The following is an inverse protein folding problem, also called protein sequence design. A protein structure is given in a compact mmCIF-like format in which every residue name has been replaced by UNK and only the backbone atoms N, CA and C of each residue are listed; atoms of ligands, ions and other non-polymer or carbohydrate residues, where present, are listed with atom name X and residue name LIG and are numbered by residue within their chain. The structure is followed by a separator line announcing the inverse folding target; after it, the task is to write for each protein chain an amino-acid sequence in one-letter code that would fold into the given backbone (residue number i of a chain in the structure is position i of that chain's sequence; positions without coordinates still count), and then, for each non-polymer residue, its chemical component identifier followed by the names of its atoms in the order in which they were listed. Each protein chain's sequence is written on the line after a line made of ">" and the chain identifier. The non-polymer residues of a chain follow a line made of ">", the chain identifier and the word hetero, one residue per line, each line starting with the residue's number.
data_IF_584703604037
#
_entry.id   IF_584703604037
#
_cell.length_a   1.000
_cell.length_b   1.000
_cell.length_c   1.000
_cell.angle_alpha   90.00
_cell.angle_beta   90.00
_cell.angle_gamma   90.00
#
_symmetry.space_group_name_H-M   'P 1'
#
loop_
_entity.id
_entity.type
_entity.pdbx_description
1 polymer ?
#
# COMPACT_ATOMS: atom_id res chain seq x y z
N UNK A 1 -5.13 6.71 2.31
CA UNK A 1 -6.36 5.80 2.27
C UNK A 1 -6.90 5.29 0.77
N UNK A 2 -5.95 5.60 -0.02
CA UNK A 2 -5.72 5.16 -1.51
C UNK A 2 -5.43 3.20 -1.15
N UNK A 3 -4.92 2.49 -0.58
CA UNK A 3 -3.99 1.29 -0.66
C UNK A 3 -5.97 1.00 0.02
N UNK A 4 -6.46 1.18 1.22
CA UNK A 4 -7.54 0.63 1.77
C UNK A 4 -8.63 0.06 0.91
N UNK A 5 -8.75 1.32 -0.28
CA UNK A 5 -9.83 1.16 -1.41
C UNK A 5 -9.29 0.12 -1.69
N UNK A 6 -8.17 0.50 -2.27
CA UNK A 6 -7.89 -1.16 -3.12
C UNK A 6 -8.28 -2.58 -2.79
N UNK A 7 -8.58 -2.78 -1.17
CA UNK A 7 -9.08 -3.77 -1.09
C UNK A 7 -10.49 -3.78 -0.77
N UNK A 8 -11.05 -3.21 -1.65
CA UNK A 8 -12.06 -3.10 -1.60
C UNK A 8 -13.20 -4.30 -2.34
N UNK A 9 -14.29 -5.02 -2.47
CA UNK A 9 -15.30 -5.76 -3.46
C UNK A 9 -15.21 -4.95 -4.60
N UNK A 10 -15.41 -3.52 -4.88
CA UNK A 10 -15.63 -3.03 -6.32
C UNK A 10 -14.22 -2.78 -7.02
N UNK A 11 -13.40 -2.59 -6.04
CA UNK A 11 -11.86 -2.20 -6.95
C UNK A 11 -11.46 -3.03 -8.19
N UNK A 12 -11.34 -2.65 -9.16
CA UNK A 12 -10.41 -2.95 -10.50
C UNK A 12 -9.96 -4.04 -10.63
N UNK A 13 -9.29 -4.75 -9.45
CA UNK A 13 -7.99 -5.52 -9.38
C UNK A 13 -8.66 -6.93 -9.14
N UNK A 14 -7.58 -7.95 -9.91
CA UNK A 14 -7.61 -9.45 -9.58
C UNK A 14 -7.65 -9.64 -7.71
N UNK A 15 -8.92 -10.63 -7.50
CA UNK A 15 -9.06 -10.64 -6.25
C UNK A 15 -7.74 -11.52 -5.41
N UNK A 16 -6.84 -12.23 -5.79
CA UNK A 16 -5.74 -12.60 -5.30
C UNK A 16 -4.81 -11.35 -4.59
N UNK A 17 -5.05 -10.07 -5.25
CA UNK A 17 -4.04 -9.35 -4.42
C UNK A 17 -4.98 -9.11 -3.34
N UNK A 18 -5.84 -8.79 -3.24
CA UNK A 18 -6.75 -8.66 -2.23
C UNK A 18 -6.72 -9.62 -0.95
N UNK A 19 -6.53 -10.62 -1.22
CA UNK A 19 -6.24 -11.49 -0.19
C UNK A 19 -5.27 -11.65 0.29
N UNK A 20 -4.11 -11.21 -0.33
CA UNK A 20 -3.02 -11.28 0.01
C UNK A 20 -2.66 -9.85 0.72
N UNK A 21 -3.04 -8.37 0.76
CA UNK A 21 -3.22 -7.94 1.22
C UNK A 21 -4.22 -7.65 2.75
N UNK A 22 -4.53 -8.55 2.82
CA UNK A 22 -5.41 -8.96 3.66
C UNK A 22 -5.23 -9.51 4.54
N UNK A 23 -4.02 -10.46 4.52
CA UNK A 23 -3.55 -11.86 5.34
C UNK A 23 -2.85 -11.00 6.19
N UNK A 24 -2.84 -11.78 7.71
CA UNK A 24 -2.47 -11.70 8.67
C UNK A 24 -0.67 -11.76 9.09
N UNK A 25 0.08 -11.96 7.88
CA UNK A 25 1.60 -11.96 7.90
C UNK A 25 2.09 -10.76 6.80
N UNK A 26 0.80 -10.21 6.48
CA UNK A 26 0.85 -8.59 6.25
C UNK A 26 0.83 -7.37 7.37
N UNK A 27 2.02 -6.88 7.04
CA UNK A 27 2.01 -5.86 8.35
C UNK A 27 2.68 -4.36 7.28
N UNK A 28 2.99 -3.39 7.93
CA UNK A 28 3.68 -2.21 7.68
C UNK A 28 5.30 -2.60 6.84
N UNK A 29 6.01 -3.59 7.56
CA UNK A 29 6.90 -3.74 6.64
C UNK A 29 7.18 -4.28 5.40
N UNK A 30 6.01 -4.88 5.26
CA UNK A 30 5.34 -5.34 3.83
C UNK A 30 5.39 -4.56 2.65
N UNK A 31 6.05 -3.39 2.75
CA UNK A 31 6.71 -2.02 2.26
C UNK A 31 7.83 -1.28 1.98
N UNK A 32 8.19 -1.48 0.93
CA UNK A 32 9.98 -0.79 0.53
C UNK A 32 9.51 0.52 0.01
N UNK A 33 10.26 1.56 0.00
CA UNK A 33 10.71 2.66 -0.92
C UNK A 33 11.73 2.21 -2.45
N UNK A 34 11.55 2.62 -3.34
CA UNK A 34 12.28 2.46 -4.45
C UNK A 34 12.67 3.80 -5.28
N UNK A 35 13.27 4.02 -6.25
CA UNK A 35 13.54 5.21 -7.09
C UNK A 35 14.14 6.43 -6.54
N UNK A 36 14.86 5.83 -5.31
CA UNK A 36 15.21 7.01 -4.77
C UNK A 36 16.19 8.07 -5.75
N UNK A 37 17.01 7.14 -6.02
CA UNK A 37 18.11 7.54 -6.67
C UNK A 37 17.81 8.51 -7.89
N UNK A 38 16.43 8.46 -8.98
CA UNK A 38 15.72 9.08 -9.73
C UNK A 38 14.97 10.56 -9.44
N UNK A 39 15.27 10.64 -7.97
CA UNK A 39 14.42 11.94 -7.30
C UNK A 39 13.25 11.78 -7.49
N UNK A 40 12.28 10.15 -7.65
CA UNK A 40 11.00 9.46 -7.86
C UNK A 40 10.84 8.24 -6.48
N UNK A 41 11.76 8.96 -5.35
CA UNK A 41 10.62 8.21 -4.40
C UNK A 41 9.44 7.40 -4.01
N UNK A 42 9.45 6.21 -4.67
CA UNK A 42 7.37 5.91 -4.60
C UNK A 42 8.09 4.45 -3.38
N UNK A 43 6.32 4.69 -2.60
CA UNK A 43 6.52 3.60 -1.73
C UNK A 43 5.57 2.59 -1.85
N UNK A 44 5.83 1.09 -2.54
CA UNK A 44 5.44 0.35 -3.10
C UNK A 44 5.34 -1.25 -2.01
N UNK A 45 4.67 -2.17 -1.91
CA UNK A 45 4.55 -3.25 -2.18
C UNK A 45 6.04 -3.84 -2.08
N UNK A 46 6.41 -4.97 -1.01
CA UNK A 46 8.20 -5.02 -0.54
C UNK A 46 7.56 -6.70 -1.68
N UNK A 47 8.35 -6.78 -2.65
CA UNK A 47 7.92 -7.89 -3.36
C UNK A 47 9.40 -8.54 -4.04
N UNK A 48 10.04 -9.23 -5.03
CA UNK A 48 11.27 -9.50 -5.67
C UNK A 48 11.37 -8.40 -6.67
N UNK A 49 10.41 -8.08 -7.12
CA UNK A 49 10.51 -7.09 -7.87
C UNK A 49 11.15 -6.01 -7.61
N UNK A 50 10.43 -4.73 -6.34
CA UNK A 50 11.02 -4.00 -5.42
C UNK A 50 12.48 -4.38 -5.16
N UNK A 51 12.60 -5.65 -4.12
CA UNK A 51 13.63 -6.16 -3.91
C UNK A 51 15.05 -5.83 -5.03
N UNK A 52 14.92 -6.21 -6.21
CA UNK A 52 15.33 -6.23 -7.00
C UNK A 52 15.70 -4.68 -7.75
N UNK A 53 14.67 -4.13 -7.80
CA UNK A 53 14.66 -2.25 -7.99
C UNK A 53 15.91 -1.89 -7.19
N UNK A 54 15.99 -1.84 -5.85
CA UNK A 54 16.68 -1.34 -4.57
C UNK A 54 18.03 -2.25 -4.69
N UNK A 55 18.15 -3.34 -5.32
CA UNK A 55 19.45 -3.55 -5.58
C UNK A 55 20.47 -2.90 -6.24
N UNK A 56 19.69 -2.61 -7.63
CA UNK A 56 20.05 -1.74 -8.89
C UNK A 56 20.63 -0.96 -8.72
N UNK A 57 19.41 -0.15 -7.72
CA UNK A 57 19.53 0.88 -7.25
C UNK A 57 20.93 1.37 -6.39
N UNK A 58 21.04 0.41 -5.20
CA UNK A 58 22.53 0.52 -4.55
C UNK A 58 23.69 0.21 -5.68
N UNK A 59 23.34 -0.91 -6.52
CA UNK A 59 24.59 -1.28 -7.24
C UNK A 59 25.25 -0.03 -7.92
N UNK A 60 24.33 1.16 -8.75
CA UNK A 60 24.67 1.98 -9.59
C UNK A 60 25.27 3.37 -8.54
N UNK A 61 25.19 3.40 -7.53
CA UNK A 61 26.08 3.97 -6.43
C UNK A 61 25.29 5.79 -7.17
N UNK A 62 24.23 6.16 -7.29
CA UNK A 62 23.77 7.41 -7.72
C UNK A 62 24.11 7.74 -9.34
N UNK A 63 24.37 6.23 -10.12
CA UNK A 63 24.74 7.12 -11.11
C UNK A 63 23.74 6.46 -11.95
N UNK A 64 22.11 6.95 -12.10
CA UNK A 64 21.30 6.05 -12.08
C UNK A 64 21.31 5.68 -14.02
N UNK A 65 20.97 4.90 -14.53
CA UNK A 65 20.86 3.88 -16.12
C UNK A 65 19.27 3.42 -15.44
N UNK A 66 18.33 4.74 -15.96
CA UNK A 66 17.07 4.31 -16.43
C UNK A 66 16.74 2.75 -17.00
N UNK A 67 17.82 2.60 -18.36
CA UNK A 67 17.38 1.53 -18.84
C UNK A 67 17.14 0.42 -17.95
N UNK A 68 18.38 0.45 -17.07
CA UNK A 68 18.04 -1.06 -16.46
C UNK A 68 16.56 -1.07 -15.41
N UNK A 69 16.07 0.00 -14.85
CA UNK A 69 15.16 -0.30 -13.93
C UNK A 69 13.86 0.03 -14.80
N UNK A 70 13.65 0.12 -16.03
CA UNK A 70 12.55 0.83 -16.74
C UNK A 70 11.81 -1.09 -16.90
N UNK A 71 12.61 -1.67 -17.00
CA UNK A 71 11.74 -3.39 -17.09
C UNK A 71 10.88 -3.78 -15.80
N UNK A 72 11.32 -3.12 -14.72
CA UNK A 72 10.79 -3.14 -13.34
C UNK A 72 9.88 -2.38 -12.93
N UNK A 73 9.34 -0.87 -13.89
CA UNK A 73 9.00 0.00 -13.44
C UNK A 73 7.47 -0.06 -14.27
N UNK A 74 7.62 -0.76 -15.47
CA UNK A 74 6.78 -1.01 -16.37
C UNK A 74 4.92 -1.13 -16.06
N UNK A 75 4.03 0.20 -16.27
CA UNK A 75 3.13 0.57 -15.98
C UNK A 75 2.10 -1.22 -16.78
N UNK A 76 2.64 -1.33 -17.94
CA UNK A 76 1.93 -2.46 -18.54
C UNK A 76 2.18 -3.74 -17.86
N UNK A 77 2.99 -4.24 -17.34
CA UNK A 77 3.74 -5.17 -16.49
C UNK A 77 2.66 -4.72 -14.94
N UNK A 78 2.64 -4.05 -14.42
CA UNK A 78 1.04 -3.78 -13.58
C UNK A 78 -0.06 -4.16 -13.86
N UNK A 79 -0.60 -3.21 -15.01
CA UNK A 79 -2.02 -3.29 -15.52
C UNK A 79 -1.91 -5.21 -15.74
N UNK A 80 -1.51 -5.59 -16.39
CA UNK A 80 -1.51 -7.39 -16.52
C UNK A 80 -1.44 -8.14 -15.23
N UNK A 81 -0.83 -7.60 -14.38
CA UNK A 81 -0.83 -8.45 -12.67
C UNK A 81 -2.11 -7.80 -12.43
N UNK A 82 -2.50 -6.83 -12.28
CA UNK A 82 -3.63 -6.09 -11.51
C UNK A 82 -5.27 -6.80 -12.41
N UNK A 83 -5.37 -7.43 -13.77
CA UNK A 83 -5.98 -7.29 -14.02
C UNK A 83 -6.33 -8.68 -14.91
N UNK A 84 -5.31 -9.84 -14.51
CA UNK A 84 -5.01 -10.60 -15.48
C UNK A 84 -4.46 -11.68 -14.81
N UNK A 85 -3.13 -12.12 -13.87
CA UNK A 85 -2.08 -13.11 -12.98
C UNK A 85 -2.51 -13.10 -11.90
N UNK A 86 -2.87 -11.70 -11.32
CA UNK A 86 -3.09 -11.79 -9.77
C UNK A 86 -2.21 -11.98 -9.35
N UNK A 87 -0.15 -11.95 -9.55
CA UNK A 87 0.50 -12.41 -9.27
C UNK A 87 1.11 -11.29 -8.31
N UNK A 88 1.08 -10.75 -7.09
CA UNK A 88 1.86 -9.44 -6.73
C UNK A 88 2.87 -9.73 -6.49
N UNK A 89 3.68 -10.62 -6.75
CA UNK A 89 5.24 -10.63 -7.20
C UNK A 89 5.78 -10.52 -8.43
N UNK A 90 5.10 -10.27 -9.56
CA UNK A 90 5.24 -9.99 -10.53
C UNK A 90 5.60 -8.53 -10.83
N UNK A 91 4.99 -7.31 -10.34
CA UNK A 91 4.98 -6.08 -10.40
C UNK A 91 5.60 -5.12 -9.39
N UNK A 92 6.19 -4.18 -9.77
CA UNK A 92 6.02 -2.79 -8.47
C UNK A 92 4.55 -2.47 -8.78
N UNK A 93 4.26 -2.26 -7.77
CA UNK A 93 2.48 -1.24 -7.36
C UNK A 93 2.91 -0.58 -6.51
N UNK A 94 2.21 0.31 -5.92
CA UNK A 94 1.63 1.53 -5.03
C UNK A 94 1.16 1.12 -4.34
N UNK A 95 1.75 0.81 -2.35
CA UNK A 95 1.51 0.28 -1.44
C UNK A 95 1.81 0.97 0.05
N UNK A 96 1.12 1.46 0.31
CA UNK A 96 0.97 2.33 1.50
C UNK A 96 1.68 1.34 3.10
N UNK A 97 2.20 1.73 4.18
CA UNK A 97 2.06 1.17 5.31
C UNK A 97 1.08 0.58 5.94
N UNK A 98 -0.11 1.50 5.89
CA UNK A 98 -1.71 1.23 6.15
C UNK A 98 -1.98 -0.37 5.73
N UNK A 99 -1.20 -1.29 4.85
CA UNK A 99 -1.56 -2.33 4.28
C UNK A 99 -1.27 -3.26 5.88
N UNK A 100 -0.72 -3.05 6.58
CA UNK A 100 -0.74 -3.56 7.89
C UNK A 100 -1.96 -3.26 8.60
N UNK A 101 -2.77 -2.71 8.74
CA UNK A 101 -4.62 -2.49 8.95
C UNK A 101 -5.44 -2.84 8.51
N UNK A 102 -5.10 -3.84 7.21
CA UNK A 102 -5.65 -4.29 6.60
C UNK A 102 -5.87 -5.47 6.79
N UNK A 103 -7.39 -5.86 7.43
CA UNK A 103 -7.36 -7.42 7.39
C UNK A 103 -9.04 -8.19 7.05
N UNK A 104 -9.19 -7.20 6.39
CA UNK A 104 -10.75 -7.76 5.46
C UNK A 104 -11.24 -6.91 3.88
N UNK A 105 -11.83 -7.62 3.35
CA UNK A 105 -12.13 -6.95 1.95
C UNK A 105 -13.77 -6.67 1.65
N UNK A 106 -13.80 -5.20 2.35
CA UNK A 106 -15.71 -4.79 2.61
C UNK A 106 -16.14 -4.03 1.53
N UNK A 107 -17.62 -4.13 1.18
CA UNK A 107 -17.82 -3.54 0.16
C UNK A 107 -17.65 -1.63 0.66
N UNK A 108 -17.27 -0.89 -0.79
CA UNK A 108 -16.54 0.64 -0.72
C UNK A 108 -18.26 1.02 0.27
N UNK A 109 -19.19 0.92 0.79
CA UNK A 109 -20.13 1.37 1.31
C UNK A 109 -19.87 1.31 2.83
N UNK A 110 -19.67 -0.49 3.26
CA UNK A 110 -19.13 -0.77 4.22
C UNK A 110 -18.14 -0.06 5.49
N UNK A 111 -17.34 -0.01 4.52
CA UNK A 111 -15.94 0.96 4.33
C UNK A 111 -16.18 2.19 4.85
N UNK A 112 -17.01 3.27 4.38
CA UNK A 112 -16.81 4.27 4.28
C UNK A 112 -18.18 4.52 5.39
N UNK A 113 -18.80 4.10 5.55
CA UNK A 113 -19.67 3.87 7.09
C UNK A 113 -18.77 3.44 8.52
N UNK A 114 -18.34 2.69 8.08
CA UNK A 114 -17.59 2.19 9.53
C UNK A 114 -16.31 3.59 9.58
N UNK A 115 -15.58 4.05 8.78
CA UNK A 115 -14.66 4.98 8.62
C UNK A 115 -15.36 6.47 9.84
N UNK A 116 -16.78 6.45 9.43
CA UNK A 116 -17.17 7.91 9.59
C UNK A 116 -17.53 7.32 11.07
N UNK A 117 -18.41 5.92 11.40
CA UNK A 117 -18.82 6.23 12.89
C UNK A 117 -17.77 5.84 13.54
N UNK A 118 -16.22 5.21 13.22
CA UNK A 118 -15.39 5.62 14.20
C UNK A 118 -14.46 6.81 14.16
N UNK A 119 -14.81 7.64 13.55
CA UNK A 119 -14.08 8.88 13.51
C UNK A 119 -15.03 9.75 14.54
N UNK A 120 -16.52 9.72 14.21
CA UNK A 120 -17.68 10.13 15.32
C UNK A 120 -17.37 9.85 16.90
N UNK A 121 -16.70 8.30 16.92
CA UNK A 121 -16.38 7.55 17.80
C UNK A 121 -15.02 8.50 18.74
N UNK A 122 -14.40 8.51 18.22
CA UNK A 122 -12.75 9.14 18.35
C UNK A 122 -13.32 10.93 18.80
N UNK A 123 -13.88 11.13 18.25
CA UNK A 123 -14.47 12.88 18.31
C UNK A 123 -15.24 13.10 19.65
N UNK A 124 -16.30 12.04 19.89
CA UNK A 124 -16.62 11.82 21.00
C UNK A 124 -15.90 11.75 22.20
N UNK A 125 -14.78 10.60 21.87
CA UNK A 125 -13.99 10.63 22.81
C UNK A 125 -13.06 11.18 22.90
N UNK A 126 -12.35 12.39 22.64
CA UNK A 126 -11.33 13.45 22.56
C UNK A 126 -11.92 14.26 23.35
N UNK A 127 -13.51 14.44 22.95
CA UNK A 127 -14.21 15.63 23.56
C UNK A 127 -14.25 15.29 24.99
N UNK A 128 -14.82 13.99 25.89
CA UNK A 128 -14.48 13.69 26.58
C UNK A 128 -13.34 14.13 27.76
N UNK A 129 -12.33 13.80 27.04
CA UNK A 129 -11.29 13.69 27.87
C UNK A 129 -10.98 15.59 27.71
N UNK A 130 -11.29 16.49 27.05
CA UNK A 130 -11.14 17.93 26.84
C UNK A 130 -11.93 18.37 27.90
N UNK A 131 -12.93 18.15 28.20
CA UNK A 131 -14.00 18.21 29.12
C UNK A 131 -14.06 18.59 30.91
N UNK A 132 -13.34 16.88 30.40
CA UNK A 132 -12.84 16.64 32.18
C UNK A 132 -12.23 17.92 33.21
N UNK A 133 -12.37 18.35 33.99
CA UNK A 133 -11.53 19.03 34.90
C UNK A 133 -10.06 18.52 35.09
N UNK A 134 -9.29 19.42 34.95
CA UNK A 134 -7.70 19.00 35.23
C UNK A 134 -8.23 19.26 36.70
N UNK A 135 -7.23 17.68 36.93
CA UNK A 135 -6.81 17.10 38.30
C UNK A 135 -5.78 17.77 38.52
N UNK A 136 -5.06 19.15 38.91
CA UNK A 136 -4.26 19.56 39.27
C UNK A 136 -3.93 19.64 40.85
#
# INVERSE_FOLDING_TARGET
>A
MATRFLCTVEAPIHHRIKEHMARPDVDERSTTVVLRSLNNATRVFRNDVSLTMNRLDEEMQGNVDFSKIAPYASGVRTKKMWQETGDWNDSMWSCSQSVGLISDIPTCKDLLTGIVAEAEAQLTLSAACVAAPSRL
#
